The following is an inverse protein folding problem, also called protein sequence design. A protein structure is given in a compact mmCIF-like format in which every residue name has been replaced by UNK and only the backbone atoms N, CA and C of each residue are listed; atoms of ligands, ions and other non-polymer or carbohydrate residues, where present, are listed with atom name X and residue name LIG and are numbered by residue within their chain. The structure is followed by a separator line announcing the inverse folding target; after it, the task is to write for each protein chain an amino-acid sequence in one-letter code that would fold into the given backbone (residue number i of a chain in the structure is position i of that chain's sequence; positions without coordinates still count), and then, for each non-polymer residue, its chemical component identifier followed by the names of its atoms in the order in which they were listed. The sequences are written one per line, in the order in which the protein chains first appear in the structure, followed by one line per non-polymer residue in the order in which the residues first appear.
data_IF_477039349451
#
_entry.id   IF_477039349451
#
_cell.length_a   1.000
_cell.length_b   1.000
_cell.length_c   1.000
_cell.angle_alpha   90.00
_cell.angle_beta   90.00
_cell.angle_gamma   90.00
#
_symmetry.space_group_name_H-M   'P 1'
#
loop_
_entity.id
_entity.type
_entity.pdbx_description
1 polymer ?
#
# COMPACT_ATOMS: atom_id res chain seq x y z
N UNK A 1 41.43 11.52 -29.25
CA UNK A 1 40.11 10.69 -29.59
C UNK A 1 39.53 10.51 -28.72
N UNK A 2 38.29 11.58 -27.72
CA UNK A 2 37.97 11.31 -26.24
C UNK A 2 36.52 10.46 -26.90
N UNK A 3 36.37 9.10 -26.34
CA UNK A 3 35.19 8.58 -26.90
C UNK A 3 34.64 8.76 -24.91
N UNK A 4 33.51 10.14 -25.09
CA UNK A 4 32.76 10.63 -24.04
C UNK A 4 31.59 9.22 -24.15
N UNK A 5 32.22 8.43 -22.53
CA UNK A 5 30.99 7.45 -21.96
C UNK A 5 29.90 8.16 -21.69
N UNK A 6 28.84 8.25 -22.47
CA UNK A 6 27.46 9.12 -22.34
C UNK A 6 26.89 7.73 -21.63
N UNK A 7 26.93 7.79 -20.52
CA UNK A 7 25.84 6.91 -19.38
C UNK A 7 24.55 7.47 -19.75
N UNK A 8 24.02 6.30 -20.41
CA UNK A 8 22.36 7.06 -20.56
C UNK A 8 22.09 7.18 -18.91
N UNK A 9 22.04 8.00 -18.62
CA UNK A 9 20.53 8.82 -18.08
C UNK A 9 19.59 7.62 -17.84
N UNK A 10 18.84 6.66 -17.22
CA UNK A 10 17.42 6.01 -17.20
C UNK A 10 16.36 6.89 -17.46
N UNK A 11 15.75 7.56 -19.09
CA UNK A 11 14.77 8.39 -19.04
C UNK A 11 13.92 8.20 -18.15
N UNK A 12 12.86 9.61 -17.84
CA UNK A 12 12.07 9.75 -16.77
C UNK A 12 10.76 8.57 -16.94
N UNK A 13 10.05 7.94 -15.97
CA UNK A 13 9.11 7.07 -16.45
C UNK A 13 7.77 8.06 -16.99
N UNK A 14 7.09 7.56 -18.15
CA UNK A 14 6.29 8.29 -18.94
C UNK A 14 4.52 7.81 -18.28
N UNK A 15 4.69 6.63 -17.73
CA UNK A 15 3.58 6.36 -17.13
C UNK A 15 3.47 6.04 -15.43
N UNK A 16 2.46 5.82 -14.91
CA UNK A 16 2.10 5.71 -13.28
C UNK A 16 2.25 4.52 -13.15
N UNK A 17 2.70 3.55 -13.89
CA UNK A 17 2.73 2.34 -12.58
C UNK A 17 4.66 2.19 -12.57
N UNK A 18 4.84 2.25 -13.77
CA UNK A 18 7.01 2.96 -13.50
C UNK A 18 7.17 3.61 -12.56
N UNK A 19 6.53 4.89 -12.66
CA UNK A 19 6.93 5.70 -11.97
C UNK A 19 6.55 5.58 -10.72
N UNK A 20 5.56 5.02 -9.99
CA UNK A 20 5.49 4.27 -9.00
C UNK A 20 6.67 2.90 -8.23
N UNK A 21 6.84 2.63 -9.37
CA UNK A 21 8.29 1.57 -9.31
C UNK A 21 9.21 1.76 -8.79
N UNK A 22 9.70 3.50 -9.73
CA UNK A 22 10.70 3.77 -9.50
C UNK A 22 10.96 4.42 -8.32
N UNK A 23 9.59 5.32 -8.11
CA UNK A 23 9.50 5.53 -6.30
C UNK A 23 10.15 4.57 -5.22
N UNK A 24 9.48 3.23 -5.50
CA UNK A 24 9.44 2.48 -4.53
C UNK A 24 11.16 2.04 -4.35
N UNK A 25 11.68 1.69 -5.52
CA UNK A 25 12.64 1.35 -5.37
C UNK A 25 13.85 2.31 -5.21
N UNK A 26 13.60 3.66 -5.27
CA UNK A 26 14.64 4.69 -4.82
C UNK A 26 13.99 5.32 -3.45
N UNK A 27 12.90 4.99 -2.68
CA UNK A 27 12.42 5.20 -1.19
C UNK A 27 13.44 5.33 -0.73
N UNK A 28 14.25 4.12 -0.12
CA UNK A 28 14.84 3.86 1.30
C UNK A 28 16.26 4.87 0.93
N UNK A 29 16.41 5.72 -0.25
CA UNK A 29 17.37 6.53 -0.61
C UNK A 29 17.01 7.98 -0.26
N UNK A 30 16.08 8.40 -0.80
CA UNK A 30 15.15 9.51 -0.58
C UNK A 30 15.87 10.22 0.77
N UNK A 31 16.01 11.43 0.49
CA UNK A 31 16.11 12.24 2.20
C UNK A 31 14.51 12.49 2.85
N UNK A 32 14.46 12.47 3.83
CA UNK A 32 13.19 12.91 4.29
C UNK A 32 12.53 13.22 4.10
N UNK A 33 12.52 14.76 3.76
CA UNK A 33 11.84 15.80 3.26
C UNK A 33 10.94 15.04 1.66
N UNK A 34 11.92 14.56 0.84
CA UNK A 34 11.41 13.88 -0.16
C UNK A 34 10.78 12.58 -0.44
N UNK A 35 11.39 11.89 0.70
CA UNK A 35 10.29 10.46 1.05
C UNK A 35 9.16 11.05 1.53
N UNK A 36 8.88 11.79 1.94
CA UNK A 36 7.45 12.79 2.90
C UNK A 36 6.77 13.07 1.39
N UNK A 37 7.20 13.77 0.37
CA UNK A 37 6.71 14.04 -0.71
C UNK A 37 5.93 12.64 -1.56
N UNK A 38 7.10 11.82 -1.45
CA UNK A 38 6.62 10.56 -2.11
C UNK A 38 5.65 9.96 -1.95
N UNK A 39 5.04 9.48 -0.43
CA UNK A 39 4.74 9.49 0.77
C UNK A 39 3.20 9.51 0.24
N UNK A 40 3.05 11.40 0.28
CA UNK A 40 2.02 12.02 0.15
C UNK A 40 1.35 11.66 -1.27
N UNK A 41 2.29 11.77 -2.56
CA UNK A 41 2.53 11.89 -4.34
C UNK A 41 1.34 10.47 -4.04
N UNK A 42 2.19 9.27 -3.62
CA UNK A 42 1.13 8.07 -4.26
C UNK A 42 -0.13 7.63 -3.35
N UNK A 43 -0.34 8.15 -1.93
CA UNK A 43 -1.88 8.83 -1.30
C UNK A 43 -2.66 9.02 -1.80
N UNK A 44 -2.29 10.46 -2.32
CA UNK A 44 -3.03 11.33 -3.11
C UNK A 44 -2.92 11.74 -4.25
N UNK A 45 -2.79 10.83 -5.57
CA UNK A 45 -2.18 10.90 -6.85
C UNK A 45 -3.29 11.99 -7.64
N UNK A 46 -4.55 11.78 -7.18
CA UNK A 46 -5.05 13.17 -7.59
C UNK A 46 -4.37 14.73 -7.06
N UNK A 47 -4.73 14.76 -6.01
CA UNK A 47 -4.22 15.75 -5.49
C UNK A 47 -2.81 16.13 -6.13
N UNK A 48 -1.97 15.41 -6.66
CA UNK A 48 -0.68 15.70 -7.50
C UNK A 48 -1.07 15.94 -8.99
N UNK A 49 -2.37 15.54 -9.76
CA UNK A 49 -2.59 15.83 -10.87
C UNK A 49 -3.46 17.09 -11.14
N UNK A 50 -4.29 17.54 -9.95
CA UNK A 50 -4.79 19.02 -10.24
C UNK A 50 -4.32 19.83 -9.19
N UNK A 51 -3.27 20.09 -8.31
CA UNK A 51 -3.59 20.66 -7.51
C UNK A 51 -1.85 21.90 -8.11
N UNK A 52 -1.97 22.58 -8.08
CA UNK A 52 -1.13 23.63 -7.89
C UNK A 52 0.39 23.12 -6.75
N UNK A 53 1.66 23.35 -7.21
CA UNK A 53 3.04 23.42 -6.52
C UNK A 53 3.03 23.99 -4.99
N UNK A 54 2.06 25.04 -4.45
CA UNK A 54 1.59 26.13 -3.35
C UNK A 54 0.66 24.94 -2.63
N UNK A 55 -0.37 24.29 -3.29
CA UNK A 55 -1.09 23.46 -2.71
C UNK A 55 -0.48 22.24 -2.26
N UNK A 56 -0.65 21.63 -3.13
CA UNK A 56 0.23 20.05 -2.94
C UNK A 56 1.08 20.32 -1.73
N UNK A 57 2.24 21.54 -1.79
CA UNK A 57 3.55 21.81 -0.61
C UNK A 57 3.18 21.84 0.49
N UNK A 58 1.65 22.69 0.88
CA UNK A 58 1.14 23.05 2.17
C UNK A 58 0.17 21.48 2.59
N UNK A 59 -0.10 20.87 1.60
CA UNK A 59 -1.08 19.57 1.99
C UNK A 59 0.03 18.11 2.17
N UNK A 60 1.20 18.75 1.82
CA UNK A 60 2.44 17.67 1.59
C UNK A 60 3.37 18.05 3.00
N UNK A 61 3.04 19.19 3.35
CA UNK A 61 3.55 19.76 4.96
C UNK A 61 5.14 20.29 4.38
N UNK A 62 5.61 20.31 3.00
CA UNK A 62 6.88 21.16 2.56
C UNK A 62 6.57 21.86 1.73
N UNK A 63 7.86 22.54 1.90
CA UNK A 63 8.11 23.85 1.12
C UNK A 63 8.02 23.08 -0.61
N UNK A 64 7.44 24.56 -1.66
CA UNK A 64 7.15 24.50 -3.00
C UNK A 64 8.28 23.32 -3.79
N UNK A 65 10.01 24.38 -3.12
CA UNK A 65 10.86 23.91 -3.78
C UNK A 65 11.27 22.56 -3.61
N UNK A 66 10.69 21.99 -2.73
CA UNK A 66 11.13 20.35 -1.75
C UNK A 66 10.37 19.89 -3.01
N UNK A 67 9.20 19.95 -3.82
CA UNK A 67 8.53 19.50 -5.34
C UNK A 67 9.38 19.68 -6.20
N UNK A 68 9.97 20.15 -6.51
CA UNK A 68 10.88 20.60 -7.94
C UNK A 68 11.98 19.65 -7.40
N UNK A 69 12.44 19.42 -6.35
CA UNK A 69 13.80 18.57 -5.86
C UNK A 69 13.30 17.14 -6.12
N UNK A 70 11.92 17.04 -5.67
CA UNK A 70 11.37 15.10 -5.60
C UNK A 70 11.41 15.10 -7.26
N UNK A 71 10.85 15.78 -8.01
CA UNK A 71 10.31 15.74 -9.97
C UNK A 71 11.77 15.38 -9.96
N UNK A 72 13.62 16.45 -10.09
CA UNK A 72 14.32 16.43 -10.52
C UNK A 72 15.14 14.67 -10.36
N UNK A 73 14.57 14.49 -8.73
CA UNK A 73 15.37 12.82 -8.00
C UNK A 73 14.50 11.96 -8.55
N UNK A 74 13.72 11.79 -9.90
CA UNK A 74 13.02 10.94 -10.38
C UNK A 74 13.78 11.21 -11.77
N UNK A 75 14.11 12.50 -12.25
CA UNK A 75 14.31 12.59 -13.54
C UNK A 75 13.51 13.46 -14.37
N UNK A 76 12.47 14.30 -14.00
CA UNK A 76 11.49 14.79 -14.30
C UNK A 76 12.46 15.99 -14.32
N UNK A 77 11.98 17.24 -15.44
CA UNK A 77 12.34 18.56 -15.38
C UNK A 77 12.06 19.49 -14.43
N UNK A 78 10.70 19.15 -14.00
CA UNK A 78 9.93 19.58 -12.87
C UNK A 78 8.86 19.67 -12.16
N UNK A 79 8.39 20.23 -10.94
CA UNK A 79 7.01 19.74 -10.70
C UNK A 79 5.62 19.77 -11.85
N UNK A 80 5.71 20.44 -12.91
CA UNK A 80 4.70 20.30 -13.99
C UNK A 80 5.35 18.90 -14.71
N UNK A 81 6.39 18.51 -15.18
CA UNK A 81 6.12 17.88 -16.04
C UNK A 81 6.16 16.38 -15.14
N UNK A 82 6.08 16.35 -14.41
CA UNK A 82 5.92 14.63 -12.94
C UNK A 82 4.17 14.57 -13.15
N UNK A 83 3.75 16.27 -13.31
CA UNK A 83 2.19 15.93 -12.88
C UNK A 83 1.73 15.47 -13.94
N UNK A 84 2.37 15.42 -15.34
CA UNK A 84 1.40 14.97 -16.43
C UNK A 84 1.77 12.98 -16.23
N UNK A 85 2.33 13.05 -15.62
CA UNK A 85 2.26 11.56 -15.11
C UNK A 85 1.31 10.63 -14.66
N UNK A 86 1.02 11.55 -13.25
CA UNK A 86 -0.43 11.70 -12.49
C UNK A 86 -1.46 11.82 -13.33
N UNK A 87 -1.69 13.31 -14.75
CA UNK A 87 -2.62 13.83 -15.69
C UNK A 87 -3.04 12.32 -16.24
N UNK A 88 -1.92 11.62 -16.46
CA UNK A 88 -2.04 10.32 -17.61
C UNK A 88 -2.87 9.51 -17.00
N UNK A 89 -2.60 8.98 -15.94
CA UNK A 89 -3.22 8.50 -15.27
C UNK A 89 -4.95 7.99 -15.12
N UNK A 90 -5.28 9.54 -15.61
CA UNK A 90 -6.96 9.88 -15.59
C UNK A 90 -7.28 9.55 -16.84
N UNK A 91 -6.47 9.46 -17.37
CA UNK A 91 -7.04 9.56 -19.46
C UNK A 91 -7.07 7.95 -19.53
N UNK A 92 -6.41 6.96 -18.72
CA UNK A 92 -6.28 5.40 -18.91
C UNK A 92 -7.36 5.00 -17.96
N UNK A 93 -8.09 6.03 -16.95
CA UNK A 93 -9.36 5.59 -16.40
C UNK A 93 -10.45 5.11 -17.07
N UNK A 94 -10.81 3.53 -16.76
CA UNK A 94 -12.39 3.08 -17.07
C UNK A 94 -13.30 4.59 -16.59
N UNK A 95 -14.24 5.23 -17.32
CA UNK A 95 -15.22 6.30 -16.65
C UNK A 95 -15.58 5.92 -15.62
N UNK A 96 -15.57 7.38 -14.78
CA UNK A 96 -15.62 7.47 -13.19
C UNK A 96 -16.88 6.79 -12.64
N UNK A 97 -17.41 6.08 -11.71
CA UNK A 97 -18.35 5.35 -11.39
C UNK A 97 -19.84 6.85 -11.59
N UNK A 98 -19.29 7.88 -11.07
CA UNK A 98 -20.30 9.21 -11.47
C UNK A 98 -20.59 9.34 -12.88
N UNK A 99 -19.28 8.82 -13.45
CA UNK A 99 -19.70 9.10 -14.80
C UNK A 99 -20.90 7.62 -15.91
N UNK A 100 -20.36 6.74 -15.21
CA UNK A 100 -21.97 5.47 -15.01
C UNK A 100 -23.04 5.66 -14.21
N UNK A 101 -22.86 6.24 -13.42
CA UNK A 101 -24.16 6.73 -12.50
C UNK A 101 -24.92 7.86 -13.32
N UNK A 102 -24.27 8.70 -13.88
CA UNK A 102 -24.72 9.59 -14.42
C UNK A 102 -25.28 9.16 -15.68
N UNK A 103 -24.44 8.22 -16.29
CA UNK A 103 -25.12 7.31 -17.87
C UNK A 103 -26.15 6.57 -17.59
N UNK A 104 -26.32 5.57 -16.74
CA UNK A 104 -27.46 4.67 -15.91
C UNK A 104 -28.31 5.08 -15.35
N UNK A 105 -28.37 6.51 -14.82
CA UNK A 105 -29.84 7.53 -14.09
C UNK A 105 -30.01 8.35 -15.57
N UNK A 106 -29.32 8.17 -16.83
CA UNK A 106 -30.33 8.73 -17.93
C UNK A 106 -30.90 7.71 -18.84
N UNK A 107 -30.69 6.73 -19.21
CA UNK A 107 -31.12 5.66 -19.32
C UNK A 107 -32.26 4.63 -19.10
N UNK A 108 -31.99 5.42 -17.46
CA UNK A 108 -33.61 4.56 -16.79
C UNK A 108 -34.16 3.62 -16.32
N UNK A 109 -33.60 2.94 -14.90
CA UNK A 109 -34.04 1.74 -14.82
C UNK A 109 -33.44 0.89 -13.43
N UNK A 110 -31.54 1.51 -13.66
CA UNK A 110 -31.19 0.57 -12.33
C UNK A 110 -31.74 1.42 -11.13
N UNK A 111 -31.97 0.21 -9.66
CA UNK A 111 -31.96 0.58 -8.44
C UNK A 111 -30.78 1.21 -8.15
N UNK A 112 -30.53 2.03 -6.95
CA UNK A 112 -29.20 2.76 -6.11
C UNK A 112 -28.65 1.15 -5.72
N UNK A 113 -29.08 0.17 -5.52
CA UNK A 113 -28.63 -0.26 -4.73
C UNK A 113 -28.13 -1.27 -5.92
N UNK A 114 -28.39 -1.95 -7.02
CA UNK A 114 -28.37 -2.52 -8.14
C UNK A 114 -26.95 -2.09 -8.40
N UNK A 115 -27.27 -0.85 -8.97
CA UNK A 115 -25.48 0.42 -9.16
C UNK A 115 -24.21 0.47 -7.79
N UNK A 116 -25.18 0.43 -6.77
CA UNK A 116 -23.78 0.09 -6.25
C UNK A 116 -23.07 -0.86 -5.76
N UNK A 117 -23.81 -1.91 -6.11
CA UNK A 117 -23.65 -3.88 -5.93
C UNK A 117 -22.78 -3.89 -6.81
N UNK A 118 -22.74 -3.42 -8.34
CA UNK A 118 -21.83 -3.57 -9.76
C UNK A 118 -20.72 -2.69 -9.18
N UNK A 119 -20.88 -1.63 -8.50
CA UNK A 119 -19.83 -0.74 -8.24
C UNK A 119 -18.17 -1.31 -7.48
N UNK A 120 -19.29 -2.27 -6.57
CA UNK A 120 -18.71 -3.10 -5.30
C UNK A 120 -18.12 -3.77 -6.18
N UNK A 121 -18.43 -4.69 -6.99
CA UNK A 121 -18.21 -6.01 -7.83
C UNK A 121 -16.76 -5.44 -8.67
N UNK A 122 -17.21 -4.04 -9.21
CA UNK A 122 -16.08 -3.92 -10.31
C UNK A 122 -14.71 -3.24 -9.59
N UNK A 123 -15.04 -3.24 -8.21
CA UNK A 123 -13.75 -2.30 -7.46
C UNK A 123 -13.08 -3.89 -7.01
N UNK A 124 -13.38 -5.07 -6.44
CA UNK A 124 -13.40 -6.02 -6.00
C UNK A 124 -12.58 -6.48 -6.89
N UNK A 125 -12.92 -6.77 -8.13
CA UNK A 125 -12.18 -7.71 -9.70
C UNK A 125 -11.23 -7.05 -10.08
N UNK A 126 -11.16 -5.74 -9.78
CA UNK A 126 -9.90 -5.19 -10.11
C UNK A 126 -8.76 -5.17 -9.18
N UNK A 127 -9.70 -4.85 -7.98
CA UNK A 127 -8.22 -5.52 -6.88
C UNK A 127 -7.54 -6.82 -6.79
N UNK A 128 -8.98 -7.95 -7.02
CA UNK A 128 -8.03 -8.86 -7.29
C UNK A 128 -7.22 -9.35 -8.63
N UNK A 129 -7.77 -8.59 -9.60
CA UNK A 129 -6.90 -8.83 -10.87
C UNK A 129 -4.79 -7.89 -10.95
N UNK A 130 -5.51 -7.20 -10.24
CA UNK A 130 -4.03 -6.31 -10.02
C UNK A 130 -2.96 -6.98 -8.77
N UNK A 131 -3.95 -7.42 -7.93
CA UNK A 131 -2.94 -8.27 -6.77
C UNK A 131 -2.41 -9.24 -8.14
N UNK A 132 -3.42 -10.20 -8.69
CA UNK A 132 -2.81 -11.54 -9.62
C UNK A 132 -1.29 -10.68 -10.79
N UNK A 133 -1.82 -9.75 -11.05
CA UNK A 133 -0.66 -9.39 -12.09
C UNK A 133 0.87 -8.68 -11.13
N UNK A 134 0.52 -8.24 -10.08
CA UNK A 134 1.82 -7.39 -9.20
C UNK A 134 2.65 -8.65 -8.31
N UNK A 135 1.56 -9.88 -7.88
CA UNK A 135 2.30 -10.34 -6.84
C UNK A 135 3.18 -11.26 -7.38
N UNK A 136 3.96 -11.02 -6.86
CA UNK A 136 6.04 -11.39 -6.79
C UNK A 136 5.49 -12.80 -6.26
N UNK A 137 5.72 -13.93 -7.60
CA UNK A 137 6.11 -15.39 -6.22
C UNK A 137 7.39 -15.96 -5.62
N UNK A 138 8.27 -15.13 -5.82
CA UNK A 138 9.29 -15.34 -4.82
C UNK A 138 9.07 -14.86 -3.46
N UNK A 139 8.73 -13.48 -3.57
CA UNK A 139 8.30 -12.75 -2.06
C UNK A 139 6.86 -13.72 -1.21
N UNK A 140 5.79 -13.98 -2.38
CA UNK A 140 5.01 -15.08 -1.41
C UNK A 140 5.58 -16.30 -1.18
N UNK A 141 6.74 -16.87 -2.01
CA UNK A 141 7.19 -18.55 -1.45
C UNK A 141 8.26 -17.96 -0.34
N UNK A 142 8.98 -16.87 -0.06
CA UNK A 142 9.62 -16.00 1.21
C UNK A 142 8.55 -16.14 2.20
N UNK A 143 7.69 -15.75 1.83
CA UNK A 143 6.35 -15.15 3.02
C UNK A 143 5.80 -16.92 3.89
N UNK A 144 5.41 -18.03 2.60
CA UNK A 144 5.07 -19.03 3.33
C UNK A 144 6.74 -19.12 3.68
N UNK A 145 7.82 -19.35 3.55
CA UNK A 145 8.19 -20.20 4.25
C UNK A 145 9.05 -19.47 5.83
N UNK A 146 8.80 -18.25 5.83
CA UNK A 146 8.56 -17.89 6.96
C UNK A 146 7.23 -18.36 7.97
N UNK A 147 6.30 -18.19 7.62
CA UNK A 147 5.15 -19.01 8.12
C UNK A 147 5.11 -20.32 8.34
N UNK A 148 5.70 -21.04 8.12
CA UNK A 148 5.71 -22.69 7.51
C UNK A 148 7.07 -23.14 8.95
N UNK A 149 8.12 -21.96 8.88
CA UNK A 149 9.05 -22.19 9.81
C UNK A 149 8.84 -21.99 11.14
N UNK A 150 7.78 -21.21 11.61
CA UNK A 150 7.34 -20.91 12.65
C UNK A 150 6.74 -21.99 13.15
N UNK A 151 7.28 -21.51 15.06
CA UNK A 151 6.30 -22.68 15.91
C UNK A 151 5.04 -22.06 16.35
N UNK A 152 4.99 -21.10 16.37
CA UNK A 152 3.29 -20.43 16.52
C UNK A 152 3.44 -18.74 15.42
N UNK A 153 1.80 -18.80 14.56
CA UNK A 153 2.03 -17.76 14.17
C UNK A 153 1.03 -16.74 14.63
N UNK A 154 1.46 -15.45 15.18
CA UNK A 154 0.40 -14.49 16.00
C UNK A 154 -0.02 -13.75 14.60
N UNK A 155 -1.32 -13.11 14.82
CA UNK A 155 -1.97 -12.90 13.30
C UNK A 155 -2.77 -11.72 13.82
N UNK A 156 -2.40 -10.42 13.80
CA UNK A 156 -2.21 -8.89 13.92
C UNK A 156 -2.72 -7.91 13.27
N UNK A 157 -3.88 -8.02 13.16
CA UNK A 157 -4.92 -6.80 12.36
C UNK A 157 -6.11 -6.37 13.09
N UNK A 158 -6.35 -5.02 13.37
CA UNK A 158 -7.22 -4.71 14.17
C UNK A 158 -8.13 -3.96 13.04
N UNK A 159 -9.33 -3.44 13.84
CA UNK A 159 -10.26 -2.69 13.07
C UNK A 159 -11.03 -3.39 12.10
N UNK A 160 -10.74 -2.71 10.62
CA UNK A 160 -11.23 -3.10 9.33
C UNK A 160 -10.27 -4.81 8.64
N UNK A 161 -9.35 -4.38 9.54
CA UNK A 161 -8.34 -5.83 9.17
C UNK A 161 -8.84 -6.97 10.42
N UNK A 162 -9.41 -6.98 11.25
CA UNK A 162 -9.80 -8.03 12.29
C UNK A 162 -10.56 -9.10 11.43
N UNK A 163 -11.51 -8.96 10.33
CA UNK A 163 -12.19 -10.26 10.13
C UNK A 163 -11.41 -10.90 9.56
N UNK A 164 -10.33 -10.54 8.87
CA UNK A 164 -9.20 -10.94 8.04
C UNK A 164 -8.81 -11.81 8.69
N UNK A 165 -8.07 -11.66 10.15
CA UNK A 165 -7.02 -12.36 11.09
C UNK A 165 -8.05 -13.13 11.34
N UNK A 166 -9.26 -12.70 11.89
CA UNK A 166 -9.91 -13.70 12.36
C UNK A 166 -10.30 -15.08 11.95
N UNK A 167 -10.33 -14.95 10.34
CA UNK A 167 -11.29 -15.60 9.31
C UNK A 167 -9.56 -16.65 9.38
N UNK A 168 -8.87 -16.02 9.33
CA UNK A 168 -7.31 -17.10 9.24
C UNK A 168 -6.67 -17.50 10.54
N UNK A 169 -6.85 -17.09 11.96
CA UNK A 169 -6.72 -18.32 13.00
C UNK A 169 -7.83 -19.09 12.67
N UNK A 170 -9.03 -19.09 12.48
CA UNK A 170 -10.16 -20.03 12.28
C UNK A 170 -9.49 -21.44 11.07
N UNK A 171 -8.66 -20.91 9.73
CA UNK A 171 -8.64 -21.83 8.70
C UNK A 171 -7.32 -22.39 9.10
N UNK A 172 -6.05 -21.68 10.03
CA UNK A 172 -5.05 -22.09 10.37
C UNK A 172 -5.04 -23.33 11.57
N UNK A 173 -6.34 -22.82 12.67
CA UNK A 173 -6.81 -23.93 13.48
C UNK A 173 -7.11 -25.27 12.58
N UNK A 174 -7.87 -24.93 11.88
CA UNK A 174 -8.70 -26.19 11.11
C UNK A 174 -7.17 -27.14 10.20
N UNK A 175 -6.29 -26.41 10.19
CA UNK A 175 -4.85 -27.27 9.17
C UNK A 175 -4.47 -27.42 10.63
N UNK A 176 -4.51 -27.64 11.48
CA UNK A 176 -3.60 -28.32 12.69
C UNK A 176 -2.69 -27.13 12.82
N UNK A 177 -2.46 -25.83 11.98
CA UNK A 177 -1.34 -25.09 12.58
C UNK A 177 -1.54 -24.32 13.65
N UNK A 178 -0.67 -24.36 14.63
CA UNK A 178 -0.49 -23.01 15.56
C UNK A 178 -0.42 -21.89 15.65
N UNK A 179 -1.55 -20.76 16.00
CA UNK A 179 -1.54 -19.64 16.14
C UNK A 179 -2.26 -18.93 16.90
N UNK A 180 -2.31 -18.06 16.83
CA UNK A 180 -2.65 -16.97 17.66
C UNK A 180 -3.45 -15.58 17.44
N UNK A 181 -4.59 -15.27 17.58
CA UNK A 181 -5.32 -14.55 17.66
C UNK A 181 -5.16 -13.45 18.64
N UNK A 182 -4.24 -11.91 17.72
CA UNK A 182 -3.94 -11.15 19.11
C UNK A 182 -5.09 -10.09 18.60
N UNK A 183 -6.27 -10.14 19.22
CA UNK A 183 -7.30 -9.36 19.19
C UNK A 183 -7.27 -8.13 20.05
N UNK A 184 -6.60 -8.06 21.44
CA UNK A 184 -6.79 -6.99 22.40
C UNK A 184 -7.91 -6.47 23.01
N UNK A 185 -8.16 -7.88 23.21
CA UNK A 185 -9.89 -8.03 23.63
C UNK A 185 -9.02 -7.06 25.37
N UNK A 186 -9.97 -5.91 25.99
CA UNK A 186 -9.19 -5.53 26.97
C UNK A 186 -8.63 -4.49 27.11
N UNK A 187 -7.81 -4.36 26.02
CA UNK A 187 -6.39 -3.71 25.86
C UNK A 187 -5.41 -5.13 26.10
N UNK A 188 -5.46 -6.38 26.53
CA UNK A 188 -4.36 -7.03 26.81
C UNK A 188 -3.74 -7.65 25.13
N UNK A 189 -3.53 -6.45 24.22
CA UNK A 189 -3.24 -6.94 23.31
C UNK A 189 -1.79 -7.12 23.04
N UNK A 190 -1.03 -6.22 23.97
CA UNK A 190 0.50 -6.70 24.44
C UNK A 190 0.98 -7.40 25.39
N UNK A 191 0.14 -8.29 25.90
CA UNK A 191 0.13 -9.48 26.95
C UNK A 191 0.00 -10.44 25.63
N UNK A 192 -0.91 -10.06 25.11
CA UNK A 192 -0.84 -11.40 24.25
C UNK A 192 0.18 -11.76 23.78
N UNK A 193 0.96 -10.76 23.08
CA UNK A 193 2.67 -10.94 22.82
C UNK A 193 3.51 -11.39 23.88
N UNK A 194 2.91 -11.21 24.88
CA UNK A 194 3.98 -11.78 26.27
C UNK A 194 5.11 -13.15 26.21
N UNK A 195 4.71 -14.31 25.35
CA UNK A 195 5.31 -15.47 25.17
C UNK A 195 6.00 -14.99 23.71
N UNK A 196 6.25 -14.42 22.53
CA UNK A 196 6.51 -14.23 21.51
C UNK A 196 7.58 -14.38 21.50
N UNK A 197 8.56 -15.44 20.52
CA UNK A 197 10.09 -14.90 20.55
C UNK A 197 10.58 -15.45 19.43
N UNK A 198 11.93 -15.39 18.99
CA UNK A 198 12.32 -15.49 17.70
C UNK A 198 12.08 -17.28 16.76
N UNK A 199 11.68 -17.50 17.36
CA UNK A 199 10.98 -19.14 16.70
C UNK A 199 9.55 -19.02 16.27
N UNK A 200 8.94 -18.10 16.56
CA UNK A 200 7.88 -17.65 16.48
C UNK A 200 7.84 -16.49 14.63
N UNK A 201 6.35 -16.96 14.07
CA UNK A 201 6.71 -15.58 13.16
C UNK A 201 5.01 -14.94 13.67
N UNK A 202 4.77 -13.50 12.53
CA UNK A 202 3.65 -12.59 12.97
C UNK A 202 3.33 -12.45 11.46
N UNK A 203 2.15 -12.25 11.35
CA UNK A 203 1.26 -11.94 10.78
C UNK A 203 0.83 -10.45 10.49
N UNK A 204 0.98 -9.17 10.22
CA UNK A 204 0.33 -7.62 10.17
C UNK A 204 -0.11 -7.58 9.15
N UNK A 205 -1.40 -7.34 9.33
CA UNK A 205 -2.27 -6.77 8.71
C UNK A 205 -2.98 -5.22 9.16
N UNK A 206 -2.43 -4.41 8.10
CA UNK A 206 -3.26 -2.75 8.01
C UNK A 206 -3.19 -2.24 6.56
N UNK A 207 -3.95 -1.28 6.45
CA UNK A 207 -3.91 -0.60 5.32
C UNK A 207 -4.32 1.12 6.02
N UNK A 208 -4.52 1.96 5.24
CA UNK A 208 -4.75 3.37 5.68
C UNK A 208 -5.99 3.85 5.69
N UNK A 209 -6.48 4.13 6.83
CA UNK A 209 -5.90 4.58 7.40
C UNK A 209 -5.54 3.36 8.79
N UNK A 210 -4.09 3.95 8.62
CA UNK A 210 -3.35 2.70 9.56
C UNK A 210 -3.94 2.09 11.60
N UNK A 211 -4.17 1.78 11.68
CA UNK A 211 -4.60 1.31 13.22
C UNK A 211 -2.80 1.53 13.91
N UNK A 212 -3.02 2.40 14.79
CA UNK A 212 -2.07 2.07 15.33
C UNK A 212 -1.98 1.68 16.78
N UNK A 213 -2.65 0.85 17.00
CA UNK A 213 -2.30 -0.14 17.80
C UNK A 213 -1.59 -1.32 17.19
N UNK A 214 -2.33 -1.61 16.14
CA UNK A 214 -1.81 -2.67 15.10
C UNK A 214 -0.07 -2.63 14.25
N UNK A 215 0.06 -1.46 15.04
CA UNK A 215 1.85 -0.54 14.23
C UNK A 215 2.62 -1.09 15.49
N UNK A 216 2.12 -0.56 16.90
CA UNK A 216 2.66 -0.44 17.58
C UNK A 216 2.74 -2.25 18.39
N UNK A 217 2.29 -3.19 18.19
CA UNK A 217 1.96 -4.80 18.16
C UNK A 217 3.22 -5.36 16.92
N UNK A 218 2.93 -5.02 15.73
CA UNK A 218 3.91 -5.44 15.07
C UNK A 218 5.48 -4.95 15.97
N UNK A 219 5.53 -3.51 16.06
CA UNK A 219 7.03 -3.24 16.10
C UNK A 219 7.19 -4.10 17.61
N UNK A 220 6.77 -4.12 18.60
CA UNK A 220 6.33 -4.74 19.65
C UNK A 220 7.13 -6.56 19.53
N UNK A 221 6.50 -7.30 18.57
CA UNK A 221 6.71 -8.32 18.24
C UNK A 221 8.49 -8.24 17.47
N UNK A 222 8.39 -7.33 16.30
CA UNK A 222 9.89 -6.72 15.71
C UNK A 222 10.84 -7.14 17.13
N UNK A 223 10.49 -6.18 18.46
CA UNK A 223 11.71 -5.99 19.48
C UNK A 223 12.02 -7.23 20.06
N UNK A 224 11.18 -8.10 20.19
CA UNK A 224 11.38 -9.58 20.72
C UNK A 224 11.86 -10.80 19.41
N UNK A 225 12.49 -10.00 18.08
CA UNK A 225 12.82 -11.21 17.26
C UNK A 225 12.27 -11.99 16.46
N UNK A 226 10.44 -11.86 16.90
CA UNK A 226 10.33 -12.49 15.87
C UNK A 226 10.06 -12.44 14.15
N UNK A 227 9.62 -13.26 13.34
CA UNK A 227 9.84 -12.93 12.42
C UNK A 227 8.56 -12.77 11.70
N UNK A 228 8.44 -11.12 11.04
CA UNK A 228 7.22 -10.42 10.52
C UNK A 228 7.48 -10.37 8.97
N UNK A 229 5.78 -10.98 8.92
CA UNK A 229 5.13 -10.47 7.06
C UNK A 229 4.36 -10.12 7.85
N UNK A 230 4.23 -8.74 7.24
CA UNK A 230 3.09 -7.40 6.88
C UNK A 230 2.42 -7.82 5.37
N UNK A 231 1.03 -7.16 5.66
CA UNK A 231 0.16 -7.56 4.36
C UNK A 231 -0.31 -6.10 4.33
N UNK A 232 0.13 -4.92 3.62
CA UNK A 232 -0.28 -3.73 3.33
C UNK A 232 -0.13 -3.10 2.13
N UNK A 233 -0.83 -2.04 2.29
CA UNK A 233 -1.16 -1.30 0.63
C UNK A 233 -0.29 -0.19 0.03
N UNK A 234 1.43 -0.09 0.80
CA UNK A 234 2.23 0.70 0.61
C UNK A 234 3.90 0.14 1.32
N UNK A 235 4.96 0.83 0.93
CA UNK A 235 5.96 0.46 0.90
C UNK A 235 6.31 1.97 2.27
N UNK A 236 5.49 2.58 2.20
CA UNK A 236 5.47 3.71 2.89
C UNK A 236 4.16 3.36 3.84
N UNK A 237 3.96 2.27 3.79
CA UNK A 237 3.17 1.70 5.42
C UNK A 237 3.85 1.47 6.82
N UNK A 238 3.78 1.95 7.75
CA UNK A 238 4.49 1.95 9.15
C UNK A 238 4.60 0.25 9.65
N UNK A 239 4.37 -0.49 8.54
CA UNK A 239 4.72 -1.76 8.95
C UNK A 239 5.23 -2.67 7.72
N UNK A 240 5.53 -1.90 6.54
CA UNK A 240 6.26 -2.50 5.60
C UNK A 240 7.61 -2.57 5.82
N UNK A 241 8.24 -0.87 6.47
CA UNK A 241 9.82 -1.30 6.89
C UNK A 241 10.22 -2.04 7.44
N UNK A 242 9.80 -2.54 8.47
CA UNK A 242 10.15 -3.44 9.54
C UNK A 242 9.59 -4.92 9.65
N UNK A 243 9.14 -5.22 8.36
CA UNK A 243 8.71 -6.36 7.75
C UNK A 243 10.36 -7.37 7.33
N UNK A 244 10.17 -8.28 7.71
CA UNK A 244 11.21 -9.52 6.77
C UNK A 244 10.57 -9.59 5.26
N UNK A 245 9.56 -9.57 5.15
CA UNK A 245 8.48 -9.63 4.08
C UNK A 245 7.38 -9.06 4.26
N UNK A 246 7.03 -8.13 2.77
CA UNK A 246 6.17 -7.23 2.69
C UNK A 246 5.02 -7.80 1.57
N UNK A 247 3.77 -7.96 1.59
CA UNK A 247 3.77 -8.45 0.34
C UNK A 247 2.26 -6.88 0.30
N UNK A 248 2.09 -6.58 -0.94
CA UNK A 248 1.47 -5.62 -1.73
C UNK A 248 0.37 -5.83 -1.82
N UNK A 249 -0.61 -5.71 -1.14
CA UNK A 249 -2.27 -5.53 -1.65
C UNK A 249 -3.11 -3.92 -2.09
N UNK A 250 -3.35 -3.77 -3.06
CA UNK A 250 -3.78 -2.27 -3.38
C UNK A 250 -5.26 -2.58 -3.57
N UNK A 251 -6.12 -1.87 -2.48
CA UNK A 251 -7.48 -1.79 -3.00
C UNK A 251 -7.95 -0.65 -4.01
N UNK A 252 -8.78 -1.29 -5.04
CA UNK A 252 -9.03 -0.42 -6.20
C UNK A 252 -10.14 0.65 -5.30
N UNK A 253 -10.35 1.76 -5.61
CA UNK A 253 -10.44 3.05 -4.94
C UNK A 253 -12.31 2.96 -5.39
N UNK A 254 -12.90 2.51 -4.63
CA UNK A 254 -14.41 2.86 -5.00
C UNK A 254 -14.57 4.26 -4.05
N UNK A 255 -14.67 5.34 -4.96
CA UNK A 255 -15.62 6.43 -4.41
C UNK A 255 -16.83 6.68 -3.59
N UNK A 256 -16.92 6.27 -2.67
CA UNK A 256 -18.01 6.46 -1.60
C UNK A 256 -17.90 5.39 0.00
N UNK A 257 -16.55 5.10 0.14
CA UNK A 257 -16.15 4.90 1.34
C UNK A 257 -15.08 5.61 1.96
#
# INVERSE_FOLDING_TARGET
MDDGDNIDEPEAPRDFASLRALIATRASRLPRRLGQVAEFALANPDDIAFGTAASVAQRSGVQPSTLVRFSQALGYQGFSDLQEVFRARLRDRVPSYDERLKQLRQHGGASKAALMLEGFAEAAERSVADFRHKADHVTLDKAIDVLTRAETIYLIGLRRSFPVTAYMAYAMGKLGIRNILVDGIAGLGAEQLGFISDRDAVVAISFTPYASETVALAHAARGRQAQLVSITDSIFSPIAPIADVWLEVVEADFEGF
#
